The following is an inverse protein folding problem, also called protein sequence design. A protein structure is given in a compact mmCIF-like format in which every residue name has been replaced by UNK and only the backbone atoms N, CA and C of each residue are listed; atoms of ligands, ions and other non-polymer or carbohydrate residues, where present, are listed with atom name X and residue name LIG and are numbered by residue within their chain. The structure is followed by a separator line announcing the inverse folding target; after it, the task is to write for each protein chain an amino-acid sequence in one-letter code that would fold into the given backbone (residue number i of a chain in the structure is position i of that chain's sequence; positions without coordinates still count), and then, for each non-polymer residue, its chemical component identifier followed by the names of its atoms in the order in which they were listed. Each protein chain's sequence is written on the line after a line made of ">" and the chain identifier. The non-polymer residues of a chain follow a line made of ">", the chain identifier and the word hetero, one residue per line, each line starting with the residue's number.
data_IF_170370929889
#
_entry.id   IF_170370929889
#
_cell.length_a   1.000
_cell.length_b   1.000
_cell.length_c   1.000
_cell.angle_alpha   90.00
_cell.angle_beta   90.00
_cell.angle_gamma   90.00
#
_symmetry.space_group_name_H-M   'P 1'
#
loop_
_entity.id
_entity.type
_entity.pdbx_description
1 polymer ?
#
# COMPACT_ATOMS: atom_id res chain seq x y z
N UNK A 1 -17.26 -17.65 5.31
CA UNK A 1 -16.87 -16.79 5.93
C UNK A 1 -17.66 -15.78 6.53
N UNK A 2 -18.30 -15.53 7.60
CA UNK A 2 -19.13 -14.44 7.91
C UNK A 2 -18.62 -12.97 6.87
N UNK A 3 -18.94 -12.34 6.99
CA UNK A 3 -19.41 -10.91 6.53
C UNK A 3 -18.97 -10.02 7.79
N UNK A 4 -18.11 -9.98 8.00
CA UNK A 4 -17.72 -8.53 9.11
C UNK A 4 -18.66 -7.54 8.93
N UNK A 5 -19.10 -6.69 9.42
CA UNK A 5 -20.11 -5.94 9.64
C UNK A 5 -18.93 -5.04 10.07
N UNK A 6 -18.89 -4.53 8.45
CA UNK A 6 -18.07 -2.67 8.83
C UNK A 6 -18.88 -1.51 9.74
N UNK A 7 -18.13 -1.46 11.02
CA UNK A 7 -18.66 -0.79 12.02
C UNK A 7 -19.09 0.55 11.28
N UNK A 8 -19.97 1.56 11.71
CA UNK A 8 -20.27 2.61 10.93
C UNK A 8 -19.24 3.86 11.74
N UNK A 9 -18.84 3.94 10.90
CA UNK A 9 -17.97 5.35 11.29
C UNK A 9 -18.29 6.78 11.56
N UNK A 10 -18.60 7.59 12.78
CA UNK A 10 -19.02 9.02 13.34
C UNK A 10 -17.74 10.03 12.61
N UNK A 11 -18.50 10.61 12.99
CA UNK A 11 -17.23 11.96 12.81
C UNK A 11 -16.00 12.19 14.00
N UNK A 12 -16.56 11.67 14.95
CA UNK A 12 -15.57 11.43 15.54
C UNK A 12 -13.94 10.42 15.63
N UNK A 13 -14.53 9.12 14.73
CA UNK A 13 -13.63 8.39 14.39
C UNK A 13 -13.14 8.97 12.97
N UNK A 14 -13.61 9.17 12.09
CA UNK A 14 -12.92 10.10 11.15
C UNK A 14 -12.00 11.06 11.59
N UNK A 15 -12.00 12.12 12.60
CA UNK A 15 -11.39 12.42 13.11
C UNK A 15 -9.79 12.28 13.76
N UNK A 16 -10.25 10.77 14.62
CA UNK A 16 -8.90 10.01 15.11
C UNK A 16 -8.26 9.71 14.05
N UNK A 17 -8.67 8.80 12.67
CA UNK A 17 -8.12 8.38 11.39
C UNK A 17 -7.27 9.22 10.82
N UNK A 18 -7.96 10.43 11.03
CA UNK A 18 -7.36 11.67 9.92
C UNK A 18 -6.19 12.17 11.04
N UNK A 19 -6.26 12.09 11.97
CA UNK A 19 -4.97 12.48 12.83
C UNK A 19 -4.23 11.46 12.34
N UNK A 20 -4.00 9.88 13.29
CA UNK A 20 -3.48 9.13 12.78
C UNK A 20 -2.61 8.58 11.67
N UNK A 21 -3.34 9.34 10.46
CA UNK A 21 -2.55 9.55 9.42
C UNK A 21 -1.91 10.22 9.22
N UNK A 22 -1.76 11.61 10.09
CA UNK A 22 -0.84 12.29 9.80
C UNK A 22 0.38 12.12 11.20
N UNK A 23 -0.09 11.53 12.20
CA UNK A 23 1.08 11.00 12.97
C UNK A 23 0.51 9.66 14.12
N UNK A 24 0.96 8.41 13.41
CA UNK A 24 0.87 7.14 13.89
C UNK A 24 1.17 6.75 15.29
N UNK A 25 2.72 7.84 15.47
CA UNK A 25 2.90 7.78 17.09
C UNK A 25 2.15 8.71 17.79
N UNK A 26 1.20 9.37 17.14
CA UNK A 26 0.92 9.87 18.54
C UNK A 26 0.42 9.68 19.79
N UNK A 27 0.34 9.98 20.76
CA UNK A 27 -0.25 9.08 21.94
C UNK A 27 -1.51 9.63 22.19
N UNK A 28 -2.39 8.65 23.34
CA UNK A 28 -3.88 8.39 23.49
C UNK A 28 -4.11 10.12 23.85
N UNK A 29 -3.08 10.57 25.07
CA UNK A 29 -3.28 12.01 25.33
C UNK A 29 -3.57 12.54 24.40
N UNK A 30 -2.92 13.04 23.53
CA UNK A 30 -2.47 14.35 22.58
C UNK A 30 -3.76 13.83 21.34
N UNK A 31 -4.36 12.51 21.52
CA UNK A 31 -5.30 12.43 20.23
C UNK A 31 -6.84 12.54 20.66
N UNK A 32 -6.95 12.32 22.20
CA UNK A 32 -7.77 12.99 22.45
C UNK A 32 -8.57 14.40 23.11
N UNK A 33 -7.00 15.11 22.96
CA UNK A 33 -7.33 16.53 22.93
C UNK A 33 -7.48 17.26 21.85
N UNK A 34 -7.08 15.93 20.72
CA UNK A 34 -7.20 16.81 19.07
C UNK A 34 -8.98 16.29 18.67
N UNK A 35 -9.65 15.43 19.38
CA UNK A 35 -10.92 14.80 19.10
C UNK A 35 -12.00 15.65 20.08
N UNK A 36 -11.28 16.04 21.10
CA UNK A 36 -12.52 16.46 21.98
C UNK A 36 -12.94 15.35 23.04
N UNK A 37 -12.09 14.09 23.58
CA UNK A 37 -12.72 13.12 24.44
C UNK A 37 -11.66 13.29 25.54
N UNK A 38 -12.08 12.17 26.32
CA UNK A 38 -11.68 11.75 27.62
C UNK A 38 -10.29 10.63 26.88
N UNK A 39 -9.15 10.29 27.24
CA UNK A 39 -8.27 9.46 27.03
C UNK A 39 -9.02 7.79 26.79
N UNK A 40 -9.75 7.48 28.04
CA UNK A 40 -10.17 6.07 27.82
C UNK A 40 -11.45 6.21 27.36
N UNK A 41 -12.26 7.02 26.78
CA UNK A 41 -12.84 7.35 25.40
C UNK A 41 -12.28 7.21 24.36
N UNK A 42 -11.44 8.15 24.22
CA UNK A 42 -10.50 8.31 22.99
C UNK A 42 -9.67 6.13 22.60
N UNK A 43 -9.15 5.64 23.46
CA UNK A 43 -8.51 4.73 23.04
C UNK A 43 -9.66 3.41 23.02
N UNK A 44 -10.56 3.71 23.91
CA UNK A 44 -11.50 2.53 23.05
C UNK A 44 -12.42 2.37 21.85
N UNK A 45 -11.89 3.63 21.24
CA UNK A 45 -12.37 3.91 20.10
C UNK A 45 -11.26 3.25 19.08
N UNK A 46 -9.76 4.16 18.90
CA UNK A 46 -8.46 3.60 18.81
C UNK A 46 -8.96 1.69 18.63
N UNK A 47 -8.82 1.24 19.84
CA UNK A 47 -9.10 -0.28 19.78
C UNK A 47 -9.86 -0.63 18.96
N UNK A 48 -11.02 -0.25 19.40
CA UNK A 48 -12.42 -0.72 18.03
C UNK A 48 -12.27 -0.70 16.42
N UNK A 49 -11.41 0.65 16.31
CA UNK A 49 -10.89 0.94 14.64
C UNK A 49 -9.76 -0.58 14.48
N UNK A 50 -8.90 -0.32 15.24
CA UNK A 50 -7.88 -1.83 15.14
C UNK A 50 -8.86 -2.85 15.31
N UNK A 51 -9.51 -3.39 16.10
CA UNK A 51 -10.28 -4.44 15.97
C UNK A 51 -10.79 -4.80 14.40
N UNK A 52 -11.85 -3.89 14.19
CA UNK A 52 -12.34 -3.91 12.72
C UNK A 52 -12.05 -4.19 11.68
N UNK A 53 -10.14 -3.67 11.77
CA UNK A 53 -9.49 -4.02 10.44
C UNK A 53 -9.70 -2.48 9.73
N UNK A 54 -10.42 -1.54 10.34
CA UNK A 54 -10.25 -0.14 9.93
C UNK A 54 -8.89 0.99 10.18
N UNK A 55 -8.10 0.57 11.28
CA UNK A 55 -6.85 0.63 11.14
C UNK A 55 -5.71 -0.52 10.75
N UNK A 56 -5.63 -0.70 9.97
CA UNK A 56 -4.61 -2.54 8.70
C UNK A 56 -3.30 -2.46 9.95
N UNK A 57 -2.50 -1.10 10.45
CA UNK A 57 -1.58 -1.28 11.18
C UNK A 57 -0.92 -0.19 11.08
N UNK A 58 0.50 0.25 11.86
CA UNK A 58 1.20 1.69 11.87
C UNK A 58 2.65 1.00 11.21
N UNK A 59 3.04 2.26 10.46
CA UNK A 59 4.26 1.76 9.98
C UNK A 59 5.10 3.25 10.05
N UNK A 60 6.78 2.63 10.00
CA UNK A 60 7.63 3.78 10.04
C UNK A 60 7.80 4.39 8.36
N UNK A 61 7.62 5.79 8.05
CA UNK A 61 7.84 6.38 6.89
C UNK A 61 9.94 6.05 6.75
N UNK A 62 10.39 5.55 5.96
CA UNK A 62 12.14 5.48 5.97
C UNK A 62 12.48 5.98 4.67
N UNK A 63 13.13 7.20 5.02
CA UNK A 63 13.65 8.15 3.38
C UNK A 63 14.61 7.49 3.22
N UNK A 64 14.64 6.22 2.33
CA UNK A 64 15.43 5.49 1.91
C UNK A 64 16.82 6.47 0.99
N UNK A 65 16.59 7.81 0.67
CA UNK A 65 17.57 8.21 0.04
C UNK A 65 18.63 8.74 0.67
N UNK A 66 18.46 8.55 2.69
CA UNK A 66 19.37 9.10 3.44
C UNK A 66 20.05 8.18 3.73
N UNK A 67 19.99 6.79 3.28
CA UNK A 67 20.58 5.68 3.51
C UNK A 67 21.05 4.69 2.13
N UNK A 68 21.00 5.21 0.94
CA UNK A 68 21.36 4.34 -0.01
C UNK A 68 20.53 5.57 -1.54
N UNK A 69 20.84 5.19 -2.55
CA UNK A 69 20.29 5.46 -3.41
C UNK A 69 19.52 4.74 -4.67
N UNK A 70 18.49 3.98 -3.81
CA UNK A 70 18.00 2.82 -4.98
C UNK A 70 17.06 3.16 -6.48
N UNK A 71 17.10 2.70 -7.09
CA UNK A 71 16.54 3.03 -8.06
C UNK A 71 15.05 2.72 -7.82
N UNK A 72 14.20 3.69 -8.69
CA UNK A 72 12.24 3.19 -8.07
C UNK A 72 12.05 2.79 -9.84
N UNK A 73 11.20 1.81 -10.11
CA UNK A 73 10.84 1.34 -11.18
C UNK A 73 9.40 0.73 -11.16
N UNK A 74 8.55 1.26 -12.07
CA UNK A 74 7.29 1.09 -12.14
C UNK A 74 6.87 0.04 -13.36
N UNK A 75 6.56 -0.93 -13.10
CA UNK A 75 6.73 -1.66 -14.56
C UNK A 75 5.43 -2.08 -14.90
N UNK A 76 4.78 -1.80 -15.55
CA UNK A 76 3.73 -2.35 -16.74
C UNK A 76 3.77 -3.44 -17.14
N UNK A 77 3.09 -4.69 -16.62
CA UNK A 77 3.51 -6.18 -16.75
C UNK A 77 2.40 -6.28 -17.45
N UNK A 78 2.39 -7.34 -18.80
CA UNK A 78 1.29 -8.07 -19.44
C UNK A 78 1.42 -9.31 -19.34
N UNK A 79 0.11 -9.91 -19.23
CA UNK A 79 0.64 -11.63 -19.15
C UNK A 79 0.15 -12.21 -20.59
N UNK A 80 0.35 -13.37 -20.90
CA UNK A 80 -0.26 -14.31 -21.81
C UNK A 80 -1.76 -14.53 -21.72
N UNK A 81 -2.77 -14.67 -22.15
CA UNK A 81 -4.04 -14.86 -22.04
C UNK A 81 -4.22 -16.23 -21.66
N UNK A 82 -3.40 -17.12 -21.98
CA UNK A 82 -3.15 -19.05 -21.10
C UNK A 82 -2.22 -18.56 -19.66
N UNK A 83 -1.91 -17.65 -19.41
CA UNK A 83 -0.85 -17.27 -18.02
C UNK A 83 -1.61 -17.83 -16.84
N UNK A 84 -0.70 -18.19 -15.65
CA UNK A 84 -1.75 -18.30 -14.44
C UNK A 84 -1.19 -16.84 -13.95
N UNK A 85 -2.59 -16.46 -13.30
CA UNK A 85 -2.31 -15.02 -12.45
C UNK A 85 -2.16 -15.69 -11.08
N UNK A 86 -2.86 -16.73 -10.63
CA UNK A 86 -1.82 -16.83 -9.32
C UNK A 86 -0.62 -17.33 -9.03
N UNK A 87 0.02 -18.17 -10.06
CA UNK A 87 1.59 -18.24 -10.19
C UNK A 87 2.60 -17.01 -10.25
N UNK A 88 1.88 -16.11 -11.47
CA UNK A 88 2.74 -14.93 -11.19
C UNK A 88 2.56 -13.99 -9.65
N UNK A 89 1.45 -13.84 -9.58
CA UNK A 89 1.12 -12.89 -8.22
C UNK A 89 2.35 -13.81 -7.04
N UNK A 90 1.86 -14.96 -6.74
CA UNK A 90 3.18 -15.71 -5.88
C UNK A 90 4.37 -15.39 -6.07
N UNK A 91 4.80 -15.53 -7.48
CA UNK A 91 6.63 -15.33 -7.77
C UNK A 91 6.42 -13.85 -7.35
N UNK A 92 5.51 -13.21 -8.19
CA UNK A 92 5.97 -11.62 -7.33
C UNK A 92 5.78 -10.93 -5.74
N UNK A 93 5.05 -11.97 -5.30
CA UNK A 93 5.35 -11.81 -3.84
C UNK A 93 6.10 -12.25 -3.41
N UNK A 94 7.02 -12.88 -3.54
CA UNK A 94 8.30 -13.74 -3.31
C UNK A 94 9.46 -13.01 -3.31
N UNK A 95 9.66 -11.31 -4.26
CA UNK A 95 10.46 -10.61 -4.50
C UNK A 95 10.53 -9.41 -3.93
N UNK A 96 11.25 -9.69 -2.51
CA UNK A 96 11.61 -8.56 -1.88
C UNK A 96 11.47 -6.89 -2.18
N UNK A 97 11.75 -7.00 -3.98
CA UNK A 97 12.37 -5.66 -4.16
C UNK A 97 11.34 -4.89 -5.03
N UNK A 98 9.80 -6.00 -4.88
CA UNK A 98 8.47 -5.86 -5.30
C UNK A 98 7.70 -5.11 -3.89
N UNK A 99 7.88 -3.84 -3.65
CA UNK A 99 7.23 -2.90 -2.56
C UNK A 99 5.57 -2.66 -2.82
N UNK A 100 5.24 -2.54 -4.09
CA UNK A 100 3.70 -2.58 -4.46
C UNK A 100 3.12 -2.81 -5.63
N UNK A 101 2.14 -4.05 -5.72
CA UNK A 101 1.71 -4.33 -7.08
C UNK A 101 0.31 -4.51 -6.99
N UNK A 102 -0.22 -3.63 -8.34
CA UNK A 102 -1.95 -3.72 -8.45
C UNK A 102 -2.16 -4.48 -9.92
N UNK A 103 -3.27 -5.12 -9.67
CA UNK A 103 -4.00 -5.84 -11.13
C UNK A 103 -4.70 -4.50 -11.48
N UNK A 104 -4.96 -4.47 -12.44
CA UNK A 104 -5.56 -2.84 -13.37
C UNK A 104 -5.91 -3.57 -14.36
N UNK A 105 -7.08 -2.52 -14.37
CA UNK A 105 -8.13 -2.53 -15.65
C UNK A 105 -7.42 -1.90 -16.85
N UNK A 106 -7.59 -2.35 -18.23
CA UNK A 106 -7.16 -1.91 -19.34
C UNK A 106 -6.71 -2.72 -20.24
N UNK A 107 -4.90 -2.21 -20.49
CA UNK A 107 -4.04 -2.39 -22.15
C UNK A 107 -3.35 -3.14 -21.45
N UNK A 108 -3.32 -3.29 -20.17
CA UNK A 108 -1.96 -3.92 -18.81
C UNK A 108 -2.78 -4.97 -17.97
N UNK A 109 -2.13 -5.75 -17.47
CA UNK A 109 -2.26 -6.99 -16.55
C UNK A 109 -2.08 -6.12 -14.98
N UNK A 110 -1.28 -5.55 -14.66
CA UNK A 110 -0.27 -5.36 -13.23
C UNK A 110 0.55 -4.05 -13.26
N UNK A 111 0.08 -3.06 -12.74
CA UNK A 111 1.90 -2.31 -12.10
C UNK A 111 2.37 -2.65 -11.04
N UNK A 112 3.48 -3.10 -10.95
CA UNK A 112 4.45 -2.89 -9.62
C UNK A 112 5.19 -2.22 -9.71
N UNK A 113 5.79 -2.18 -8.44
CA UNK A 113 6.83 -0.94 -7.85
C UNK A 113 7.73 -1.88 -7.28
N UNK A 114 8.97 -1.67 -8.02
CA UNK A 114 10.22 -1.87 -7.59
C UNK A 114 10.72 -1.17 -7.07
N UNK A 115 11.77 -1.40 -6.20
CA UNK A 115 12.81 -0.62 -5.20
C UNK A 115 14.02 -1.47 -5.29
N UNK A 116 14.89 -1.27 -5.62
CA UNK A 116 15.95 -2.17 -6.58
C UNK A 116 17.85 -1.21 -6.20
N UNK A 117 18.46 -1.95 -5.62
CA UNK A 117 19.73 -1.13 -5.39
C UNK A 117 20.20 -0.44 -6.23
N UNK A 118 20.49 -0.98 -7.72
CA UNK A 118 20.39 -0.51 -8.77
C UNK A 118 19.58 -1.14 -10.05
N UNK A 119 19.87 -0.46 -10.94
CA UNK A 119 19.01 -0.91 -12.37
C UNK A 119 19.66 -2.35 -12.64
N UNK A 120 20.68 -3.11 -12.52
CA UNK A 120 21.29 -4.68 -12.98
C UNK A 120 20.51 -5.36 -12.11
N UNK A 121 20.60 -4.92 -10.46
CA UNK A 121 19.40 -5.86 -9.68
C UNK A 121 17.81 -5.95 -10.58
N UNK A 122 17.62 -4.64 -11.35
CA UNK A 122 15.82 -4.92 -11.80
C UNK A 122 16.07 -5.28 -12.88
N UNK A 123 16.96 -5.38 -13.75
CA UNK A 123 16.99 -5.94 -15.00
C UNK A 123 17.19 -7.53 -15.03
N UNK A 124 17.84 -7.81 -13.87
CA UNK A 124 17.63 -9.55 -13.62
C UNK A 124 17.48 -9.83 -12.76
N UNK A 125 16.14 -9.43 -11.88
CA UNK A 125 14.89 -10.00 -11.48
C UNK A 125 13.75 -9.96 -12.57
N UNK A 126 13.45 -8.78 -13.84
CA UNK A 126 12.44 -8.84 -14.34
C UNK A 126 12.67 -9.79 -15.80
N UNK A 127 13.92 -9.73 -15.92
CA UNK A 127 14.70 -11.35 -17.08
C UNK A 127 13.90 -12.68 -16.33
N UNK A 128 14.00 -12.68 -15.17
CA UNK A 128 13.79 -13.92 -14.39
C UNK A 128 12.15 -13.74 -14.78
N UNK A 129 11.68 -12.70 -15.00
CA UNK A 129 10.08 -13.09 -14.54
C UNK A 129 9.69 -13.32 -16.66
N UNK A 130 10.24 -12.69 -17.29
CA UNK A 130 9.98 -12.88 -18.73
C UNK A 130 10.37 -14.54 -19.20
N UNK A 131 11.68 -15.27 -18.82
CA UNK A 131 12.48 -16.05 -19.01
C UNK A 131 11.73 -17.71 -18.36
N UNK A 132 11.04 -17.43 -17.26
CA UNK A 132 9.96 -18.35 -16.96
C UNK A 132 8.59 -18.57 -17.64
N UNK A 133 8.76 -19.62 -18.40
CA UNK A 133 7.38 -19.93 -19.43
C UNK A 133 6.30 -20.39 -18.55
N UNK A 134 6.33 -20.77 -16.98
CA UNK A 134 4.86 -20.94 -16.11
C UNK A 134 4.62 -19.79 -15.93
N UNK A 135 4.85 -18.58 -15.72
CA UNK A 135 4.92 -17.29 -15.59
C UNK A 135 3.87 -16.38 -16.27
N UNK A 136 4.21 -16.89 -17.70
CA UNK A 136 3.60 -16.53 -18.88
C UNK A 136 3.77 -14.82 -19.03
N UNK A 137 4.96 -14.16 -18.82
CA UNK A 137 4.66 -13.21 -19.16
C UNK A 137 5.10 -12.32 -20.41
N UNK A 138 3.87 -11.39 -21.29
CA UNK A 138 4.40 -11.10 -22.56
C UNK A 138 5.16 -10.25 -22.42
N UNK A 139 5.20 -8.97 -22.09
CA UNK A 139 5.78 -7.75 -22.12
C UNK A 139 5.94 -7.16 -20.08
N UNK A 140 7.53 -6.78 -20.64
CA UNK A 140 7.36 -5.55 -19.29
C UNK A 140 7.87 -4.15 -19.99
N UNK A 141 7.24 -3.23 -19.35
CA UNK A 141 7.39 -1.48 -19.97
C UNK A 141 7.75 -1.00 -18.87
N UNK A 142 9.22 -0.72 -18.37
CA UNK A 142 9.70 0.13 -17.52
C UNK A 142 9.89 1.44 -17.20
N UNK A 143 9.24 1.81 -16.05
CA UNK A 143 9.83 3.39 -15.90
C UNK A 143 10.19 3.93 -15.09
N UNK A 144 11.64 4.36 -15.06
CA UNK A 144 12.39 4.45 -14.22
C UNK A 144 11.94 6.00 -13.27
N UNK A 145 11.11 5.75 -12.07
CA UNK A 145 11.21 7.25 -11.56
C UNK A 145 12.16 8.09 -11.19
N UNK A 146 12.01 9.43 -11.47
CA UNK A 146 13.29 10.35 -11.32
C UNK A 146 13.18 10.91 -9.72
N UNK A 147 11.59 11.42 -9.66
CA UNK A 147 11.13 11.97 -8.31
C UNK A 147 10.06 11.95 -7.84
N UNK A 148 9.78 11.80 -6.77
CA UNK A 148 8.42 11.93 -6.55
C UNK A 148 7.83 13.32 -6.51
N UNK A 149 6.68 13.40 -7.11
CA UNK A 149 6.19 14.66 -7.15
C UNK A 149 5.01 14.44 -5.97
N UNK A 150 4.54 13.48 -5.56
CA UNK A 150 3.57 13.73 -4.63
C UNK A 150 3.63 11.88 -3.48
N UNK A 151 4.06 12.31 -2.33
CA UNK A 151 4.13 10.71 -1.90
C UNK A 151 2.26 10.54 -1.20
N UNK A 152 2.02 9.03 -0.69
CA UNK A 152 1.10 9.27 0.03
C UNK A 152 1.42 9.41 1.28
N UNK A 153 0.22 10.58 1.77
CA UNK A 153 0.54 10.56 3.49
C UNK A 153 -1.18 10.94 4.04
N UNK A 154 -1.58 9.33 3.29
CA UNK A 154 -3.15 9.13 3.85
C UNK A 154 -4.45 9.58 2.70
N UNK A 155 -5.60 9.13 3.09
CA UNK A 155 -6.80 9.11 2.62
C UNK A 155 -7.77 10.75 2.72
N UNK A 156 -7.80 11.29 1.94
CA UNK A 156 -9.24 12.57 2.26
C UNK A 156 -9.90 12.10 3.06
N UNK A 157 -10.18 13.22 4.20
CA UNK A 157 -11.12 12.69 5.13
C UNK A 157 -12.54 12.92 4.69
N UNK A 158 -13.04 13.10 3.37
CA UNK A 158 -14.44 13.49 2.98
C UNK A 158 -14.50 11.50 2.44
N UNK A 159 -13.49 10.92 2.13
CA UNK A 159 -13.70 9.31 1.55
C UNK A 159 -13.81 8.63 3.32
N UNK A 160 -13.07 8.82 4.04
CA UNK A 160 -13.04 8.30 5.53
C UNK A 160 -14.93 8.47 6.34
N UNK A 161 -15.11 9.32 5.65
CA UNK A 161 -16.62 9.96 6.27
C UNK A 161 -17.44 9.04 5.44
N UNK A 162 -17.13 8.51 4.20
CA UNK A 162 -18.34 7.97 3.69
C UNK A 162 -18.99 6.82 4.37
N UNK A 163 -20.22 7.25 4.26
CA UNK A 163 -21.00 5.82 4.74
C UNK A 163 -21.07 4.05 3.63
N UNK A 164 -20.57 3.27 4.25
CA UNK A 164 -19.88 2.22 2.92
C UNK A 164 -21.81 2.31 2.78
N UNK A 165 -22.41 2.43 1.68
CA UNK A 165 -23.45 1.39 1.73
C UNK A 165 -23.99 0.80 1.08
#
# INVERSE_FOLDING_TARGET
>A
MAAKRTPTLDRIDVKILAALQRDGRSTIQKLADKVGLSPRACLERVRRLEASGIIAGYQALVELAKLSQPVNVFAEIVLEKQASQGRFEQRLAAIAEVVECWEVSGTIDYIARFVCADLATYEALTSKLIDDPNLGVARIVSHVALRPVRRFTGYPEALLARKLV
#
